data_IF_789624854469
#
_entry.id   IF_789624854469
#
_cell.length_a   1.000
_cell.length_b   1.000
_cell.length_c   1.000
_cell.angle_alpha   90.00
_cell.angle_beta   90.00
_cell.angle_gamma   90.00
#
_symmetry.space_group_name_H-M   'P 1'
#
loop_
_entity.id
_entity.type
_entity.pdbx_description
1 polymer ?
#
# COMPACT_ATOMS: atom_id res chain seq x y z
N UNK A 1 29.12 -14.34 8.84
CA UNK A 1 27.46 -13.75 7.95
C UNK A 1 26.35 -13.75 8.98
N UNK A 2 26.42 -12.13 9.29
CA UNK A 2 24.50 -12.55 9.80
C UNK A 2 23.75 -11.87 8.53
N UNK A 3 22.88 -12.22 8.10
CA UNK A 3 21.41 -11.85 7.27
C UNK A 3 20.60 -11.66 8.15
N UNK A 4 20.75 -10.21 8.86
CA UNK A 4 19.74 -9.42 9.86
C UNK A 4 18.74 -8.76 8.73
N UNK A 5 17.94 -9.33 8.88
CA UNK A 5 16.52 -8.31 9.01
C UNK A 5 16.76 -6.76 8.42
N UNK A 6 16.91 -5.89 7.55
CA UNK A 6 16.84 -4.69 7.52
C UNK A 6 15.62 -4.74 6.84
N UNK A 7 14.08 -5.63 7.13
CA UNK A 7 12.79 -4.73 6.79
C UNK A 7 12.78 -2.69 7.34
N UNK A 8 13.53 -2.40 6.02
CA UNK A 8 13.25 -0.77 6.08
C UNK A 8 11.98 -0.46 6.67
N UNK A 9 11.79 -0.04 8.01
CA UNK A 9 10.52 0.31 8.32
C UNK A 9 10.08 2.22 8.06
N UNK A 10 10.64 2.28 7.13
CA UNK A 10 10.94 3.74 6.25
C UNK A 10 10.35 3.71 5.26
N UNK A 11 8.99 2.80 5.32
CA UNK A 11 7.74 3.38 4.27
C UNK A 11 7.29 4.49 4.22
N UNK A 12 8.21 5.43 3.58
CA UNK A 12 7.90 6.75 3.24
C UNK A 12 6.08 6.77 2.51
N UNK A 13 5.00 7.55 3.49
CA UNK A 13 3.53 7.49 3.24
C UNK A 13 3.47 8.78 2.51
N UNK A 14 2.92 8.65 1.46
CA UNK A 14 2.99 10.31 0.63
C UNK A 14 1.24 10.37 -0.32
N UNK A 15 0.98 11.47 -0.07
CA UNK A 15 -0.17 11.41 -0.71
C UNK A 15 0.25 10.89 -2.71
N UNK A 16 -0.51 9.96 -3.48
CA UNK A 16 -0.20 10.08 -4.57
C UNK A 16 -0.71 10.98 -5.43
N UNK A 17 0.78 11.25 -6.58
CA UNK A 17 0.80 12.67 -7.06
C UNK A 17 -0.90 12.41 -8.37
N UNK A 18 -0.52 13.81 -8.96
CA UNK A 18 -1.59 14.20 -9.51
C UNK A 18 -1.92 13.14 -11.03
N UNK A 19 -2.67 12.58 -11.17
CA UNK A 19 -3.19 11.97 -12.42
C UNK A 19 -2.58 10.05 -12.16
N UNK A 20 -2.86 9.74 -10.38
CA UNK A 20 -2.30 8.19 -10.10
C UNK A 20 -4.26 7.52 -10.21
N UNK A 21 -3.90 6.49 -10.44
CA UNK A 21 -5.60 5.73 -11.00
C UNK A 21 -4.95 4.42 -9.49
N UNK A 22 -6.23 3.88 -9.10
CA UNK A 22 -6.42 2.66 -8.57
C UNK A 22 -6.62 1.94 -9.56
N UNK A 23 -5.94 1.02 -9.58
CA UNK A 23 -6.27 0.24 -10.61
C UNK A 23 -6.85 -1.22 -10.66
N UNK A 24 -6.28 -1.46 -9.12
CA UNK A 24 -7.00 -3.06 -8.33
C UNK A 24 -6.93 -2.02 -6.75
N UNK A 25 -8.21 -3.18 -6.34
CA UNK A 25 -8.60 -2.74 -4.67
C UNK A 25 -8.83 -3.96 -4.38
N UNK A 26 -7.99 -4.87 -3.21
CA UNK A 26 -7.91 -5.54 -2.68
C UNK A 26 -9.12 -5.76 -1.26
N UNK A 27 -9.32 -6.91 -1.01
CA UNK A 27 -10.48 -6.83 0.25
C UNK A 27 -9.87 -6.38 1.67
N UNK A 28 -10.53 -5.75 2.30
CA UNK A 28 -10.56 -5.00 3.33
C UNK A 28 -9.92 -6.02 4.39
N UNK A 29 -9.01 -5.65 5.05
CA UNK A 29 -8.42 -6.08 6.20
C UNK A 29 -9.27 -5.51 7.68
N UNK A 30 -9.27 -6.31 8.17
CA UNK A 30 -9.27 -5.74 9.68
C UNK A 30 -9.06 -6.07 10.81
N UNK A 31 -8.47 -5.52 12.07
CA UNK A 31 -8.19 -5.89 13.12
C UNK A 31 -7.65 -5.09 14.10
N UNK A 32 -7.32 -5.08 15.35
CA UNK A 32 -7.03 -3.84 16.21
C UNK A 32 -6.48 -2.67 16.01
N UNK A 33 -5.45 -2.47 15.09
CA UNK A 33 -4.79 -1.47 14.51
C UNK A 33 -5.81 -0.67 13.95
N UNK A 34 -7.64 -1.51 13.26
CA UNK A 34 -8.23 -0.51 12.49
C UNK A 34 -8.34 -1.20 11.52
N UNK A 35 -9.25 -0.96 10.50
CA UNK A 35 -9.95 -1.00 9.13
C UNK A 35 -8.99 -0.64 7.98
N UNK A 36 -8.22 -1.32 6.67
CA UNK A 36 -7.76 -0.70 6.36
C UNK A 36 -7.98 -1.80 4.71
N UNK A 37 -8.36 -1.03 4.10
CA UNK A 37 -8.46 -1.65 2.10
C UNK A 37 -6.95 -1.54 1.54
N UNK A 38 -6.39 -2.50 1.08
CA UNK A 38 -5.41 -2.73 0.37
C UNK A 38 -5.56 -2.34 -1.31
N UNK A 39 -4.83 -1.57 -1.91
CA UNK A 39 -5.13 -1.01 -3.72
C UNK A 39 -4.25 -1.51 -4.27
N UNK A 40 -3.59 -1.08 -5.41
CA UNK A 40 -2.66 -1.06 -6.56
C UNK A 40 -2.65 0.01 -6.89
N UNK A 41 -1.90 0.82 -7.09
CA UNK A 41 -1.75 2.67 -8.02
C UNK A 41 -1.33 2.66 -9.23
N UNK A 42 -1.66 2.68 -10.01
CA UNK A 42 -0.65 2.90 -11.43
C UNK A 42 -0.79 4.63 -11.48
N UNK A 43 0.79 4.62 -11.34
CA UNK A 43 1.28 6.49 -11.92
C UNK A 43 1.94 6.79 -13.10
N UNK A 44 1.46 8.20 -13.44
CA UNK A 44 1.51 8.31 -14.43
C UNK A 44 2.55 7.85 -15.63
N UNK A 45 3.60 7.36 -15.09
CA UNK A 45 4.98 6.81 -15.43
C UNK A 45 4.74 5.32 -15.75
N UNK A 46 3.12 4.75 -15.36
CA UNK A 46 3.22 3.33 -16.08
C UNK A 46 3.83 2.24 -15.20
N UNK A 47 4.33 3.06 -13.91
CA UNK A 47 4.54 1.68 -13.09
C UNK A 47 2.96 1.62 -11.91
N UNK A 48 4.04 0.95 -11.15
CA UNK A 48 2.26 -0.08 -10.12
C UNK A 48 3.23 0.09 -8.27
N UNK A 49 2.26 0.79 -7.71
CA UNK A 49 2.71 0.70 -6.47
C UNK A 49 1.55 0.50 -5.31
N UNK A 50 1.98 0.23 -4.03
CA UNK A 50 1.11 -0.40 -3.32
C UNK A 50 0.68 0.83 -2.43
N UNK A 51 -1.04 0.73 -2.40
CA UNK A 51 -1.20 1.93 -1.39
C UNK A 51 -2.68 1.21 0.01
N UNK A 52 -2.87 1.43 0.95
CA UNK A 52 -3.84 1.71 1.46
C UNK A 52 -4.70 2.40 1.95
N UNK A 53 -5.81 2.40 2.45
CA UNK A 53 -7.10 3.11 2.85
C UNK A 53 -7.37 2.25 4.32
N UNK A 54 -7.39 4.00 4.66
CA UNK A 54 -7.68 3.57 6.13
C UNK A 54 -9.73 4.02 6.24
N UNK A 55 -10.46 2.89 6.72
CA UNK A 55 -11.62 2.81 6.50
C UNK A 55 -12.43 3.82 7.46
N UNK A 56 -12.99 4.56 7.76
CA UNK A 56 -13.55 5.70 8.56
C UNK A 56 -13.90 6.54 8.32
N UNK A 57 -14.50 7.99 9.00
CA UNK A 57 -14.50 9.34 8.55
C UNK A 57 -14.10 10.22 8.17
N UNK A 58 -13.52 11.04 7.42
CA UNK A 58 -12.36 11.87 7.05
C UNK A 58 -11.05 11.12 6.71
N UNK A 59 -11.19 9.82 6.47
CA UNK A 59 -10.21 9.04 6.65
C UNK A 59 -9.58 8.95 4.81
N UNK A 60 -8.21 9.01 4.51
CA UNK A 60 -7.42 9.60 3.82
C UNK A 60 -6.75 8.02 2.69
N UNK A 61 -6.81 7.99 1.67
CA UNK A 61 -5.91 7.06 1.06
C UNK A 61 -4.38 7.56 1.55
N UNK A 62 -3.45 6.26 1.79
CA UNK A 62 -2.01 6.72 2.37
C UNK A 62 -1.40 5.50 1.08
N UNK A 63 -0.44 6.13 0.15
CA UNK A 63 0.03 5.65 -0.62
C UNK A 63 1.32 5.21 0.00
N UNK A 64 1.37 3.60 -0.08
CA UNK A 64 3.32 3.12 0.36
C UNK A 64 3.76 3.06 -0.98
N UNK A 65 4.51 4.32 -1.14
CA UNK A 65 5.34 4.63 -2.32
C UNK A 65 6.75 4.60 -2.45
N UNK A 66 7.42 3.22 -1.48
CA UNK A 66 8.87 3.08 -1.80
C UNK A 66 9.22 2.37 -2.81
N UNK A 67 8.48 1.26 -3.17
CA UNK A 67 8.81 0.46 -4.41
C UNK A 67 7.86 0.58 -5.34
N UNK A 68 8.12 0.79 -6.68
CA UNK A 68 7.60 0.55 -7.90
C UNK A 68 7.41 -1.03 -8.01
N UNK A 69 6.13 -1.04 -9.12
CA UNK A 69 6.35 -2.44 -9.59
C UNK A 69 5.91 -2.65 -10.97
N UNK A 70 6.19 -3.67 -11.83
CA UNK A 70 5.92 -3.92 -13.02
C UNK A 70 4.15 -4.43 -13.01
N UNK A 71 3.57 -5.31 -12.13
CA UNK A 71 2.46 -5.37 -12.43
C UNK A 71 1.58 -5.38 -10.95
N UNK A 72 0.21 -4.87 -11.54
CA UNK A 72 -0.82 -4.27 -10.68
C UNK A 72 -0.71 -5.34 -9.87
N UNK A 73 -0.55 -6.75 -9.78
CA UNK A 73 -1.18 -8.01 -8.83
C UNK A 73 0.16 -8.05 -7.64
N UNK A 74 1.60 -7.41 -8.03
CA UNK A 74 2.79 -7.47 -7.03
C UNK A 74 2.26 -6.42 -6.10
N UNK A 75 1.88 -5.29 -6.93
CA UNK A 75 1.59 -4.10 -6.00
C UNK A 75 0.38 -4.33 -5.19
N UNK A 76 -0.46 -4.99 -5.50
CA UNK A 76 -1.50 -5.20 -4.40
C UNK A 76 -1.02 -6.53 -3.54
N UNK A 77 -0.54 -7.59 -4.04
CA UNK A 77 0.14 -8.65 -2.99
C UNK A 77 1.48 -7.76 -1.91
N UNK A 78 1.99 -6.94 -2.58
CA UNK A 78 2.63 -6.06 -1.46
C UNK A 78 1.57 -5.27 -0.25
N UNK A 79 0.32 -4.28 -0.68
CA UNK A 79 -0.45 -3.77 0.04
C UNK A 79 -0.99 -4.67 1.08
N UNK A 80 -1.60 -5.87 0.52
CA UNK A 80 -2.33 -6.37 1.85
C UNK A 80 -1.17 -7.07 2.92
N UNK A 81 0.01 -7.38 2.34
CA UNK A 81 0.91 -7.70 3.56
C UNK A 81 0.75 -6.24 4.70
N UNK A 82 1.22 -5.24 4.04
CA UNK A 82 1.57 -4.47 4.43
C UNK A 82 -0.31 -4.02 5.48
N UNK A 83 -1.25 -3.98 4.72
CA UNK A 83 -2.79 -3.57 5.34
C UNK A 83 -2.50 -4.92 6.54
N UNK A 84 -2.20 -6.35 6.43
CA UNK A 84 -2.30 -7.06 7.85
C UNK A 84 -1.51 -6.36 8.70
N UNK A 85 -0.45 -6.28 8.16
CA UNK A 85 0.84 -5.20 9.14
C UNK A 85 -0.11 -4.29 10.35
N UNK A 86 -0.68 -3.15 9.30
CA UNK A 86 -1.34 -2.29 10.05
C UNK A 86 -2.36 -2.05 10.84
N UNK A 87 -3.42 -3.71 10.31
CA UNK A 87 -4.20 -3.99 11.11
C UNK A 87 -4.34 -4.37 12.26
N UNK A 88 -3.17 -5.65 12.40
CA UNK A 88 -2.53 -6.22 13.29
C UNK A 88 -2.32 -5.86 14.98
#
# INVERSE_FOLDING_TARGET
MPVANLIDYTTTLSSPPPGSVNVLIGKKVEGPGGQWVPCATKMADGAYYSGLFQVGPGKRQVCAASVSFHCPNEALSRAIDLASSAAA
#
